data_IF_983715217351
#
_entry.id   IF_983715217351
#
_cell.length_a   1.000
_cell.length_b   1.000
_cell.length_c   1.000
_cell.angle_alpha   90.00
_cell.angle_beta   90.00
_cell.angle_gamma   90.00
#
_symmetry.space_group_name_H-M   'P 1'
#
loop_
_entity.id
_entity.type
_entity.pdbx_description
1 polymer ?
#
# COMPACT_ATOMS: atom_id res chain seq x y z
N UNK A 1 37.77 -12.90 -16.57
CA UNK A 1 36.33 -13.65 -16.74
C UNK A 1 35.23 -12.75 -16.60
N UNK A 2 34.67 -11.79 -17.11
CA UNK A 2 33.71 -11.23 -17.22
C UNK A 2 32.32 -11.13 -18.54
N UNK A 3 32.90 -12.52 -18.93
CA UNK A 3 31.89 -13.36 -19.92
C UNK A 3 30.31 -13.49 -19.91
N UNK A 4 29.68 -13.25 -18.56
CA UNK A 4 28.84 -14.20 -17.79
C UNK A 4 27.63 -13.22 -17.31
N UNK A 5 28.26 -11.66 -17.29
CA UNK A 5 26.81 -10.92 -17.02
C UNK A 5 26.46 -10.38 -18.01
N UNK A 6 27.30 -9.94 -19.50
CA UNK A 6 26.59 -9.56 -20.77
C UNK A 6 25.57 -10.24 -21.20
N UNK A 7 26.32 -11.52 -21.45
CA UNK A 7 25.20 -12.88 -21.87
C UNK A 7 23.78 -13.01 -21.53
N UNK A 8 24.26 -12.89 -19.70
CA UNK A 8 22.31 -12.68 -18.93
C UNK A 8 21.77 -11.29 -19.03
N UNK A 9 22.41 -10.45 -19.35
CA UNK A 9 21.79 -9.26 -19.84
C UNK A 9 20.95 -9.36 -21.36
N UNK A 10 22.28 -9.52 -22.08
CA UNK A 10 20.98 -9.74 -23.61
C UNK A 10 20.11 -10.95 -23.78
N UNK A 11 20.18 -12.21 -23.14
CA UNK A 11 18.93 -12.57 -23.13
C UNK A 11 17.64 -12.16 -22.52
N UNK A 12 18.31 -11.11 -21.30
CA UNK A 12 16.69 -10.32 -20.57
C UNK A 12 16.45 -9.35 -21.28
N UNK A 13 16.75 -9.45 -22.88
CA UNK A 13 16.14 -8.13 -23.23
C UNK A 13 15.39 -8.49 -24.64
N UNK A 14 15.15 -9.38 -25.35
CA UNK A 14 14.41 -9.95 -26.33
C UNK A 14 13.31 -10.15 -26.26
N UNK A 15 13.04 -10.74 -25.16
CA UNK A 15 11.86 -11.42 -24.65
C UNK A 15 10.63 -10.50 -23.54
N UNK A 16 11.70 -9.69 -22.72
CA UNK A 16 10.96 -9.03 -21.66
C UNK A 16 10.93 -7.38 -22.33
N UNK A 17 11.05 -7.40 -24.09
CA UNK A 17 10.41 -6.06 -24.44
C UNK A 17 8.97 -5.60 -24.70
N UNK A 18 8.27 -5.28 -24.34
CA UNK A 18 6.84 -5.16 -24.53
C UNK A 18 6.83 -4.59 -25.87
N UNK A 19 6.02 -5.59 -26.84
CA UNK A 19 5.84 -4.85 -28.33
C UNK A 19 4.95 -3.76 -27.98
N UNK A 20 4.91 -2.51 -28.99
CA UNK A 20 4.00 -1.34 -29.13
C UNK A 20 3.13 -1.61 -29.07
N UNK A 21 2.50 -2.97 -29.54
CA UNK A 21 0.54 -3.64 -29.62
C UNK A 21 0.71 -3.67 -28.35
N UNK A 22 1.14 -4.00 -27.78
CA UNK A 22 1.26 -5.31 -26.01
C UNK A 22 0.72 -3.74 -25.81
N UNK A 23 1.83 -2.92 -25.50
CA UNK A 23 1.35 -1.08 -24.21
C UNK A 23 0.07 -0.56 -24.92
N UNK A 24 -0.15 -0.72 -26.05
CA UNK A 24 -1.18 -0.16 -27.16
C UNK A 24 -2.47 -0.78 -26.10
N UNK A 25 -2.46 -1.93 -26.67
CA UNK A 25 -3.83 -2.85 -25.89
C UNK A 25 -3.59 -2.56 -24.32
N UNK A 26 -3.30 -2.82 -23.73
CA UNK A 26 -2.97 -2.53 -21.96
C UNK A 26 -3.33 -1.05 -21.45
N UNK A 27 -3.13 -0.11 -22.47
CA UNK A 27 -3.91 1.47 -21.95
C UNK A 27 -5.13 1.31 -22.74
N UNK A 28 -5.13 0.63 -23.86
CA UNK A 28 -6.91 0.99 -24.25
C UNK A 28 -7.84 -0.23 -23.25
N UNK A 29 -6.94 -1.10 -21.96
CA UNK A 29 -7.77 -1.85 -21.03
C UNK A 29 -7.75 -1.42 -20.02
N UNK A 30 -6.74 -0.30 -20.09
CA UNK A 30 -6.81 0.79 -18.72
C UNK A 30 -8.40 1.80 -18.35
N UNK A 31 -9.35 1.51 -17.23
CA UNK A 31 -10.55 2.41 -17.58
C UNK A 31 -9.81 3.99 -17.25
N UNK A 32 -8.86 4.43 -16.35
CA UNK A 32 -8.48 5.93 -16.17
C UNK A 32 -7.56 6.06 -17.38
N UNK A 33 -6.63 5.17 -18.36
CA UNK A 33 -6.13 5.82 -19.39
C UNK A 33 -7.34 6.19 -20.64
N UNK A 34 -8.36 5.22 -21.07
CA UNK A 34 -9.26 5.58 -21.89
C UNK A 34 -9.76 6.84 -22.11
N UNK A 35 -10.59 7.63 -21.06
CA UNK A 35 -11.17 8.80 -21.00
C UNK A 35 -10.13 9.61 -22.10
N UNK A 36 -8.93 9.69 -21.33
CA UNK A 36 -7.51 11.00 -21.87
C UNK A 36 -7.64 10.50 -23.01
N UNK A 37 -7.32 9.31 -23.55
CA UNK A 37 -6.52 9.17 -24.79
C UNK A 37 -8.16 9.68 -26.02
N UNK A 38 -9.15 9.41 -26.02
CA UNK A 38 -10.30 9.79 -26.62
C UNK A 38 -10.09 11.05 -26.30
N UNK A 39 -10.08 12.27 -25.46
CA UNK A 39 -9.79 13.11 -25.45
C UNK A 39 -8.81 13.82 -25.75
N UNK A 40 -7.64 13.04 -26.00
CA UNK A 40 -6.30 13.94 -26.55
C UNK A 40 -6.46 13.25 -28.34
N UNK A 41 -7.40 11.99 -28.90
CA UNK A 41 -7.64 11.99 -30.03
C UNK A 41 -8.13 13.21 -30.82
N UNK A 42 -9.78 13.93 -30.08
CA UNK A 42 -10.60 14.53 -30.09
C UNK A 42 -10.13 16.42 -30.06
N UNK A 43 -9.25 16.21 -29.10
CA UNK A 43 -8.80 17.64 -29.11
C UNK A 43 -7.39 17.62 -28.75
N UNK A 44 -6.36 19.02 -29.20
CA UNK A 44 -4.73 19.18 -28.65
C UNK A 44 -4.80 20.25 -27.32
N UNK A 45 -6.43 20.66 -27.16
CA UNK A 45 -6.57 21.35 -25.89
C UNK A 45 -6.74 20.72 -24.88
N UNK A 46 -6.50 21.20 -23.77
CA UNK A 46 -6.46 20.36 -22.44
C UNK A 46 -8.26 20.86 -21.98
N UNK A 47 -9.01 19.86 -21.67
CA UNK A 47 -10.10 19.90 -21.31
C UNK A 47 -10.37 20.61 -19.95
N UNK A 48 -11.60 21.56 -19.74
CA UNK A 48 -11.99 22.12 -19.05
C UNK A 48 -12.20 21.31 -17.62
N UNK A 49 -12.02 22.01 -16.20
CA UNK A 49 -11.95 21.58 -14.67
C UNK A 49 -13.59 20.78 -14.76
N UNK A 50 -14.76 21.41 -15.24
CA UNK A 50 -16.02 21.05 -15.27
C UNK A 50 -16.28 19.67 -15.84
N UNK A 51 -15.58 19.92 -17.02
CA UNK A 51 -15.75 17.98 -17.98
C UNK A 51 -14.94 16.78 -17.34
N UNK A 52 -13.89 16.93 -16.63
CA UNK A 52 -12.88 16.08 -15.52
C UNK A 52 -13.44 15.98 -14.59
N UNK A 53 -14.36 16.62 -14.13
CA UNK A 53 -15.24 16.87 -13.24
C UNK A 53 -15.45 15.47 -12.28
N UNK A 54 -16.43 14.60 -12.76
CA UNK A 54 -16.72 12.92 -12.70
C UNK A 54 -16.20 12.51 -13.18
N UNK A 55 -15.15 12.52 -13.22
CA UNK A 55 -13.55 11.07 -13.25
C UNK A 55 -12.64 10.57 -12.52
N UNK A 56 -12.24 9.38 -12.43
CA UNK A 56 -11.81 9.06 -11.06
C UNK A 56 -10.49 10.03 -10.68
N UNK A 57 -10.10 9.67 -9.29
CA UNK A 57 -9.24 10.51 -8.78
C UNK A 57 -7.99 10.17 -9.71
N UNK A 58 -7.74 8.81 -10.28
CA UNK A 58 -6.65 8.78 -10.91
C UNK A 58 -6.21 9.36 -11.74
N UNK A 59 -7.53 9.08 -13.16
CA UNK A 59 -7.68 9.46 -14.17
C UNK A 59 -7.33 11.05 -14.28
N UNK A 60 -7.82 11.72 -13.32
CA UNK A 60 -7.52 13.22 -12.80
C UNK A 60 -6.00 13.56 -12.72
N UNK A 61 -5.49 12.83 -11.92
CA UNK A 61 -3.67 12.74 -11.96
C UNK A 61 -3.17 12.75 -13.45
N UNK A 62 -3.41 12.04 -13.98
CA UNK A 62 -2.90 12.02 -15.55
C UNK A 62 -3.49 13.28 -16.12
N UNK A 63 -4.90 13.91 -15.93
CA UNK A 63 -4.86 14.87 -17.04
C UNK A 63 -4.28 16.39 -16.30
N UNK A 64 -3.32 16.16 -15.08
CA UNK A 64 -2.86 17.37 -14.63
C UNK A 64 -1.01 17.10 -15.26
N UNK A 65 -0.81 15.84 -16.00
CA UNK A 65 -0.12 15.36 -16.83
C UNK A 65 -0.50 16.07 -18.06
N UNK A 66 -1.74 16.01 -18.69
CA UNK A 66 -1.78 16.64 -19.97
C UNK A 66 -0.80 17.09 -20.97
N UNK A 67 -0.20 18.18 -20.37
CA UNK A 67 0.52 19.33 -21.21
C UNK A 67 2.18 18.17 -21.92
N UNK A 68 2.61 17.30 -20.69
CA UNK A 68 3.78 16.72 -21.15
C UNK A 68 3.02 14.86 -21.76
N UNK A 69 1.72 14.75 -21.90
CA UNK A 69 1.41 13.41 -22.26
C UNK A 69 1.57 13.83 -24.23
N UNK A 70 2.39 12.91 -24.75
CA UNK A 70 2.11 13.05 -26.39
C UNK A 70 1.83 10.99 -26.47
N UNK A 71 0.64 11.51 -27.28
CA UNK A 71 0.63 10.52 -28.12
C UNK A 71 0.97 10.10 -29.63
N UNK A 72 1.34 8.89 -29.89
CA UNK A 72 2.14 8.67 -31.06
C UNK A 72 1.78 7.66 -31.43
N UNK A 73 1.43 7.17 -32.56
CA UNK A 73 0.71 5.76 -33.21
C UNK A 73 -0.12 4.85 -31.56
N UNK A 74 -1.14 5.66 -31.54
CA UNK A 74 -2.16 5.44 -30.64
C UNK A 74 -1.50 4.68 -28.92
N UNK A 75 -0.01 4.81 -28.50
CA UNK A 75 0.16 5.14 -27.14
C UNK A 75 0.28 6.36 -26.37
N UNK A 76 0.50 6.39 -25.30
CA UNK A 76 0.93 7.22 -24.85
C UNK A 76 2.43 7.45 -23.61
N UNK A 77 3.24 8.52 -24.94
CA UNK A 77 4.22 8.63 -23.67
C UNK A 77 4.53 9.97 -23.11
N UNK A 78 5.28 9.83 -22.12
CA UNK A 78 5.79 11.05 -21.26
C UNK A 78 6.88 11.99 -22.13
N UNK A 79 6.57 13.36 -22.36
CA UNK A 79 7.62 14.15 -23.25
C UNK A 79 9.04 14.17 -22.55
N UNK A 80 9.17 14.11 -21.06
CA UNK A 80 10.50 14.28 -20.69
C UNK A 80 11.42 12.82 -20.97
N UNK A 81 10.74 11.61 -21.38
CA UNK A 81 11.33 10.30 -21.29
C UNK A 81 11.33 9.95 -22.83
N UNK A 82 12.61 9.63 -23.08
CA UNK A 82 13.23 8.90 -24.65
C UNK A 82 12.50 7.44 -24.39
N UNK A 83 12.05 6.90 -25.53
CA UNK A 83 11.79 5.17 -24.90
C UNK A 83 12.97 4.51 -24.48
N UNK A 84 14.13 4.53 -24.85
CA UNK A 84 15.00 3.91 -24.11
C UNK A 84 15.41 4.00 -22.31
N UNK A 85 14.63 4.85 -21.80
CA UNK A 85 14.81 5.33 -20.52
C UNK A 85 13.75 4.93 -19.43
N UNK A 86 12.20 4.84 -20.50
CA UNK A 86 10.83 4.46 -19.70
C UNK A 86 10.89 2.95 -18.94
N UNK A 87 11.76 2.03 -19.67
CA UNK A 87 12.15 0.97 -19.77
C UNK A 87 13.06 0.49 -18.45
N UNK A 88 13.98 1.33 -18.38
CA UNK A 88 14.75 1.59 -16.71
C UNK A 88 14.44 2.00 -15.71
N UNK A 89 13.91 3.10 -15.76
CA UNK A 89 12.85 4.60 -14.67
C UNK A 89 11.25 3.23 -14.40
N UNK A 90 10.86 2.68 -14.92
CA UNK A 90 9.91 1.55 -14.82
C UNK A 90 10.83 0.61 -13.88
N UNK A 91 11.76 -0.05 -14.52
CA UNK A 91 12.38 -1.46 -13.24
C UNK A 91 12.63 -1.01 -11.88
N UNK A 92 13.14 0.49 -12.26
CA UNK A 92 13.35 1.35 -10.41
C UNK A 92 12.01 1.50 -9.50
N UNK A 93 10.93 2.13 -10.35
CA UNK A 93 9.84 2.56 -9.57
C UNK A 93 8.94 0.83 -9.00
N UNK A 94 9.09 0.02 -9.85
CA UNK A 94 8.84 -1.25 -9.56
C UNK A 94 9.53 -1.49 -8.54
N UNK A 95 10.80 -2.04 -8.80
CA UNK A 95 11.78 -2.43 -7.23
C UNK A 95 11.30 -1.20 -6.08
N UNK A 96 11.08 -0.51 -6.43
CA UNK A 96 10.98 0.48 -4.89
C UNK A 96 9.44 0.69 -4.51
N UNK A 97 8.57 0.13 -5.48
CA UNK A 97 7.19 0.00 -5.24
C UNK A 97 7.15 -1.74 -4.02
N UNK A 98 7.76 -2.54 -4.62
CA UNK A 98 7.69 -3.83 -4.08
C UNK A 98 8.26 -4.24 -2.33
N UNK A 99 9.83 -2.97 -2.81
CA UNK A 99 10.58 -2.84 -1.45
C UNK A 99 9.57 -2.20 -0.26
N UNK A 100 9.25 -1.35 -0.54
CA UNK A 100 7.70 -0.19 -0.18
C UNK A 100 7.35 -1.51 0.88
N UNK A 101 6.39 -1.77 -0.22
CA UNK A 101 4.85 -2.80 0.49
C UNK A 101 5.95 -4.08 0.97
N UNK A 102 6.69 -4.91 0.98
CA UNK A 102 7.56 -5.13 2.27
C UNK A 102 8.14 -4.82 3.51
N UNK A 103 8.12 -3.73 3.16
CA UNK A 103 8.47 -2.71 4.90
C UNK A 103 7.84 -2.51 5.38
N UNK A 104 6.30 -1.99 4.30
CA UNK A 104 4.66 -1.55 4.79
C UNK A 104 4.57 -3.21 5.75
N UNK A 105 4.30 -4.46 5.44
CA UNK A 105 3.74 -5.37 5.40
C UNK A 105 4.79 -6.16 6.60
N UNK A 106 5.89 -5.91 7.09
CA UNK A 106 6.92 -6.12 8.03
C UNK A 106 6.58 -5.37 9.22
N UNK A 107 6.36 -3.99 9.20
CA UNK A 107 5.92 -2.60 9.90
C UNK A 107 4.30 -3.41 10.56
N UNK A 108 3.32 -3.32 9.74
CA UNK A 108 2.19 -3.97 9.99
C UNK A 108 2.32 -4.69 10.72
N UNK A 109 2.80 -5.93 10.12
CA UNK A 109 2.56 -7.85 10.81
C UNK A 109 3.34 -7.14 12.64
N UNK A 110 4.53 -6.29 12.48
CA UNK A 110 5.14 -5.66 13.44
C UNK A 110 3.66 -5.05 14.66
N UNK A 111 3.17 -3.87 14.21
CA UNK A 111 2.37 -3.34 15.45
C UNK A 111 1.25 -4.37 15.34
N UNK A 112 0.39 -5.53 14.33
CA UNK A 112 -0.73 -6.18 14.74
C UNK A 112 0.30 -7.78 16.40
N UNK A 113 1.39 -7.28 16.21
CA UNK A 113 2.10 -8.45 17.32
C UNK A 113 2.05 -7.81 18.91
N UNK A 114 2.76 -6.98 18.55
CA UNK A 114 2.65 -5.53 19.50
C UNK A 114 1.68 -5.07 20.16
N UNK A 115 0.24 -5.14 19.60
CA UNK A 115 -1.01 -5.18 20.04
C UNK A 115 -1.86 -6.23 20.57
N UNK A 116 -1.25 -6.98 20.08
CA UNK A 116 -2.19 -8.38 20.56
C UNK A 116 -1.02 -9.22 21.73
N UNK A 117 0.17 -8.32 22.10
CA UNK A 117 0.83 -8.49 23.30
C UNK A 117 0.30 -7.85 24.45
N UNK A 118 -0.03 -6.27 23.85
CA UNK A 118 -0.36 -5.47 24.79
C UNK A 118 -2.42 -5.99 25.49
N UNK A 119 -2.87 -6.29 24.62
CA UNK A 119 -4.10 -6.82 24.78
C UNK A 119 -4.44 -8.05 25.58
N UNK A 120 -3.61 -9.05 25.21
CA UNK A 120 -3.03 -9.98 26.17
C UNK A 120 -2.66 -9.95 27.50
N UNK A 121 -1.24 -9.13 27.83
CA UNK A 121 -0.84 -8.85 28.62
C UNK A 121 -1.40 -8.28 29.80
N UNK A 122 -2.43 -7.44 28.91
CA UNK A 122 -3.77 -6.26 29.88
C UNK A 122 -4.53 -7.54 30.74
N UNK A 123 -5.32 -7.88 30.20
CA UNK A 123 -6.28 -9.12 29.79
C UNK A 123 -5.67 -9.95 31.18
N UNK A 124 -4.33 -10.44 31.06
CA UNK A 124 -3.70 -11.30 32.55
C UNK A 124 -3.30 -10.69 33.29
N UNK A 125 -3.39 -9.15 33.70
CA UNK A 125 -3.13 -8.59 34.59
C UNK A 125 -4.37 -8.13 35.44
N UNK A 126 -5.25 -7.54 34.89
CA UNK A 126 -6.90 -7.90 35.04
C UNK A 126 -7.45 -8.98 35.89
N UNK A 127 -7.00 -10.38 35.35
CA UNK A 127 -7.50 -11.54 35.83
C UNK A 127 -6.86 -11.98 36.83
N UNK A 128 -5.35 -11.39 37.49
CA UNK A 128 -4.53 -11.40 38.55
C UNK A 128 -5.29 -10.90 39.77
N UNK A 129 -5.49 -9.21 39.32
CA UNK A 129 -5.67 -8.85 40.28
C UNK A 129 -7.21 -9.13 40.67
N UNK A 130 -8.29 -9.25 39.78
CA UNK A 130 -9.06 -9.99 40.49
C UNK A 130 -9.48 -11.30 40.66
N UNK A 131 -8.82 -11.88 40.81
CA UNK A 131 -8.23 -13.29 41.69
C UNK A 131 -7.75 -12.47 43.07
N UNK A 132 -7.15 -11.67 42.92
CA UNK A 132 -6.23 -11.55 44.29
C UNK A 132 -6.73 -10.74 45.42
N UNK A 133 -8.27 -9.85 44.15
CA UNK A 133 -9.20 -9.26 45.05
C UNK A 133 -10.52 -10.03 46.06
N UNK A 134 -10.75 -11.21 44.91
CA UNK A 134 -11.71 -12.32 45.40
C UNK A 134 -10.81 -12.73 46.49
N UNK A 135 -9.80 -13.42 46.87
CA UNK A 135 -8.92 -14.04 47.67
C UNK A 135 -9.01 -12.94 48.92
N UNK A 136 -8.59 -11.76 48.40
CA UNK A 136 -8.33 -11.27 49.85
C UNK A 136 -10.07 -10.75 50.26
N UNK A 137 -11.28 -10.37 49.73
CA UNK A 137 -12.22 -10.32 50.80
C UNK A 137 -12.83 -11.55 50.85
N UNK A 138 -12.65 -12.89 50.42
CA UNK A 138 -12.73 -13.78 51.07
C UNK A 138 -12.31 -14.29 52.72
N UNK A 139 -11.21 -13.80 52.82
CA UNK A 139 -10.47 -13.86 54.17
C UNK A 139 -10.67 -12.35 54.94
N UNK A 140 -11.75 -11.63 54.54
CA UNK A 140 -12.16 -10.36 55.24
C UNK A 140 -13.23 -10.99 55.56
N UNK A 141 -14.20 -11.73 55.08
CA UNK A 141 -15.65 -12.01 55.52
C UNK A 141 -15.18 -13.11 56.59
N UNK A 142 -14.10 -13.93 56.39
CA UNK A 142 -13.95 -14.98 57.32
C UNK A 142 -13.25 -14.10 58.48
N UNK A 143 -12.84 -13.23 58.45
CA UNK A 143 -12.43 -12.33 59.83
C UNK A 143 -13.85 -11.39 60.63
N UNK A 144 -14.63 -11.18 59.73
CA UNK A 144 -15.66 -10.75 60.27
C UNK A 144 -16.67 -11.22 60.93
N UNK A 145 -16.40 -12.94 60.77
CA UNK A 145 -17.20 -13.69 61.27
C UNK A 145 -16.90 -14.34 62.79
N UNK A 146 -15.22 -13.68 62.44
CA UNK A 146 -15.12 -14.41 63.60
C UNK A 146 -14.62 -13.23 65.26
N UNK A 147 -14.80 -12.33 64.68
CA UNK A 147 -14.90 -11.34 65.89
C UNK A 147 -15.90 -11.61 67.60
N UNK A 148 -15.37 -12.30 68.41
CA UNK A 148 -16.12 -12.29 69.68
C UNK A 148 -16.17 -11.68 70.36
N UNK A 149 -17.71 -11.11 70.36
CA UNK A 149 -18.29 -9.75 71.24
C UNK A 149 -17.86 -10.05 72.94
N UNK A 150 -16.81 -9.25 73.31
CA UNK A 150 -16.61 -9.34 74.79
C UNK A 150 -18.12 -8.96 75.85
N UNK A 151 -17.79 -10.07 76.62
CA UNK A 151 -19.02 -9.38 78.30
C UNK A 151 -17.99 -8.46 78.59
N UNK A 152 -18.78 -7.08 78.53
CA UNK A 152 -18.59 -6.35 79.79
C UNK A 152 -19.13 -6.70 81.20
N UNK A 153 -18.25 -7.00 82.49
CA UNK A 153 -18.25 -6.91 84.00
C UNK A 153 -19.29 -6.42 84.92
#
# INVERSE_FOLDING_TARGET
METDISVRALRITTEDTWSVSEIQKAQLEDPDIIPIMEKKLKSADRPCRHEIAPESPVTKRYWALWDFLRLKDGVFYHSNFSLQQCSHLALKICKLAASLTRQECKLETSYCIRVSHYASNLQQACYVTLIANYSKNKELRQTSDSNPRQPTS
#
